data_IF_264119447996
#
_entry.id   IF_264119447996
#
_cell.length_a   1.000
_cell.length_b   1.000
_cell.length_c   1.000
_cell.angle_alpha   90.00
_cell.angle_beta   90.00
_cell.angle_gamma   90.00
#
_symmetry.space_group_name_H-M   'P 1'
#
loop_
_entity.id
_entity.type
_entity.pdbx_description
1 polymer ?
#
# COMPACT_ATOMS: atom_id res chain seq x y z
N UNK A 1 3.50 25.75 8.81
CA UNK A 1 2.98 26.14 10.05
C UNK A 1 1.39 26.44 9.72
N UNK A 2 1.55 25.68 11.26
CA UNK A 2 -0.22 26.07 10.91
C UNK A 2 -1.08 27.15 11.70
N UNK A 3 -1.95 27.88 10.88
CA UNK A 3 -2.88 29.23 10.73
C UNK A 3 -4.13 28.90 11.71
N UNK A 4 -4.23 30.14 12.30
CA UNK A 4 -5.56 30.01 13.35
C UNK A 4 -6.76 29.70 12.22
N UNK A 5 -6.80 29.78 11.07
CA UNK A 5 -7.95 29.28 9.91
C UNK A 5 -7.73 27.87 9.89
N UNK A 6 -6.89 27.16 10.05
CA UNK A 6 -6.77 25.65 9.70
C UNK A 6 -7.18 24.80 10.89
N UNK A 7 -6.61 25.84 12.15
CA UNK A 7 -7.22 25.51 13.81
C UNK A 7 -8.40 25.32 13.64
N UNK A 8 -9.31 26.38 13.59
CA UNK A 8 -11.00 26.31 13.34
C UNK A 8 -11.23 25.85 12.22
N UNK A 9 -11.12 25.41 11.05
CA UNK A 9 -11.58 24.30 10.22
C UNK A 9 -10.94 22.80 11.09
N UNK A 10 -10.34 22.65 11.21
CA UNK A 10 -10.09 21.30 11.48
C UNK A 10 -11.39 21.12 13.15
N UNK A 11 -11.04 22.01 14.36
CA UNK A 11 -12.15 21.72 15.42
C UNK A 11 -13.50 21.64 14.71
N UNK A 12 -13.86 22.48 14.22
CA UNK A 12 -15.51 22.10 13.12
C UNK A 12 -15.52 20.81 12.81
N UNK A 13 -14.74 20.36 11.88
CA UNK A 13 -14.06 18.89 11.90
C UNK A 13 -14.80 17.97 12.88
N UNK A 14 -14.09 18.11 14.03
CA UNK A 14 -13.98 17.20 14.77
C UNK A 14 -15.36 17.28 15.60
N UNK A 15 -15.78 18.73 15.89
CA UNK A 15 -17.06 18.81 16.81
C UNK A 15 -18.52 18.70 16.40
N UNK A 16 -18.19 19.64 14.94
CA UNK A 16 -19.91 19.79 14.58
C UNK A 16 -19.71 19.03 13.24
N UNK A 17 -19.01 18.46 12.74
CA UNK A 17 -19.12 17.16 11.85
C UNK A 17 -19.14 16.13 12.24
N UNK A 18 -17.96 15.48 13.22
CA UNK A 18 -17.91 14.28 13.45
C UNK A 18 -16.62 13.55 12.34
N UNK A 19 -16.10 14.29 11.81
CA UNK A 19 -15.52 13.70 10.91
C UNK A 19 -14.18 13.03 11.47
N UNK A 20 -13.78 11.92 10.77
CA UNK A 20 -12.08 11.53 11.04
C UNK A 20 -11.36 11.64 9.36
N UNK A 21 -10.62 10.83 9.44
CA UNK A 21 -9.97 10.50 8.16
C UNK A 21 -9.47 8.86 8.34
N UNK A 22 -10.24 8.54 7.20
CA UNK A 22 -10.56 7.01 7.37
C UNK A 22 -9.05 6.32 6.79
N UNK A 23 -8.30 7.26 5.95
CA UNK A 23 -7.39 6.21 4.97
C UNK A 23 -6.01 7.21 4.80
N UNK A 24 -5.07 7.41 4.81
CA UNK A 24 -3.85 8.06 4.31
C UNK A 24 -3.06 6.70 3.40
N UNK A 25 -2.99 7.27 2.60
CA UNK A 25 -2.51 6.22 1.37
C UNK A 25 -1.38 6.75 0.58
N UNK A 26 -0.04 6.00 0.89
CA UNK A 26 1.54 6.57 0.10
C UNK A 26 1.47 5.30 -0.85
N UNK A 27 1.64 6.47 -2.34
CA UNK A 27 1.54 5.88 -3.36
C UNK A 27 3.29 5.43 -3.66
N UNK A 28 3.76 4.45 -4.29
CA UNK A 28 5.39 4.04 -4.45
C UNK A 28 5.28 3.41 -5.94
N UNK A 29 6.11 4.10 -6.72
CA UNK A 29 6.36 3.12 -7.91
C UNK A 29 7.50 2.10 -7.55
N UNK A 30 7.12 0.91 -8.39
CA UNK A 30 8.28 -0.17 -8.54
C UNK A 30 9.28 -0.30 -9.41
N UNK A 31 8.61 0.80 -10.53
CA UNK A 31 9.43 0.31 -11.83
C UNK A 31 10.89 0.04 -11.93
N UNK A 32 10.86 0.69 -11.19
CA UNK A 32 12.90 0.65 -11.13
C UNK A 32 13.28 -0.58 -10.22
N UNK A 33 12.29 -1.27 -9.44
CA UNK A 33 12.67 -2.10 -8.83
C UNK A 33 12.68 -3.55 -10.08
N UNK A 34 12.48 -3.17 -10.81
CA UNK A 34 12.06 -4.84 -11.88
C UNK A 34 13.56 -5.24 -12.08
N UNK A 35 13.58 -6.31 -12.38
CA UNK A 35 15.02 -7.33 -12.81
C UNK A 35 14.70 -8.16 -13.09
N UNK A 36 15.10 -9.48 -13.91
CA UNK A 36 15.20 -11.14 -14.38
C UNK A 36 15.55 -12.09 -13.20
N UNK A 37 15.89 -11.85 -12.09
CA UNK A 37 16.11 -12.46 -11.02
C UNK A 37 15.57 -11.61 -10.15
N UNK A 38 13.85 -13.16 -9.77
CA UNK A 38 12.84 -12.21 -8.80
C UNK A 38 13.34 -12.01 -7.10
N UNK A 39 14.90 -12.70 -6.85
CA UNK A 39 14.87 -12.85 -5.51
C UNK A 39 15.79 -11.01 -5.45
N UNK A 40 16.14 -10.74 -6.19
CA UNK A 40 16.61 -9.62 -6.44
C UNK A 40 15.89 -8.23 -6.68
N UNK A 41 14.83 -9.05 -7.42
CA UNK A 41 13.59 -7.82 -7.81
C UNK A 41 12.84 -7.40 -6.14
N UNK A 42 12.13 -8.80 -5.54
CA UNK A 42 11.62 -8.97 -4.22
C UNK A 42 12.71 -8.15 -3.27
N UNK A 43 14.09 -8.28 -3.37
CA UNK A 43 14.94 -7.51 -2.05
C UNK A 43 14.72 -5.82 -2.66
N UNK A 44 14.58 -5.47 -3.93
CA UNK A 44 14.62 -4.22 -3.96
C UNK A 44 13.37 -3.44 -3.78
N UNK A 45 12.65 -3.97 -3.82
CA UNK A 45 10.86 -3.86 -3.63
C UNK A 45 10.88 -3.58 -2.33
N UNK A 46 11.49 -4.81 -1.40
CA UNK A 46 11.47 -4.37 0.14
C UNK A 46 11.97 -3.23 0.50
N UNK A 47 13.68 -3.11 0.16
CA UNK A 47 14.04 -2.07 0.55
C UNK A 47 13.93 -0.86 0.21
N UNK A 48 13.17 -0.51 -1.02
CA UNK A 48 11.89 0.31 -1.32
C UNK A 48 11.22 1.03 -0.78
N UNK A 49 10.05 0.02 0.01
CA UNK A 49 9.22 -0.04 0.48
C UNK A 49 9.37 0.63 2.08
N UNK A 50 10.27 -0.16 2.91
CA UNK A 50 11.10 0.27 3.79
C UNK A 50 11.61 1.65 3.77
N UNK A 51 12.32 2.23 3.02
CA UNK A 51 12.72 3.42 2.99
C UNK A 51 12.04 4.78 3.05
N UNK A 52 11.19 4.51 1.71
CA UNK A 52 10.21 5.38 1.31
C UNK A 52 9.38 5.83 2.37
N UNK A 53 8.55 4.58 3.30
CA UNK A 53 7.80 4.64 3.81
C UNK A 53 7.91 4.48 5.71
N UNK A 54 8.98 4.88 5.62
CA UNK A 54 9.83 4.77 6.86
C UNK A 54 9.29 5.43 7.81
N UNK A 55 8.83 6.90 7.22
CA UNK A 55 8.11 7.56 8.63
C UNK A 55 6.63 7.80 8.41
N UNK A 56 5.58 6.88 7.43
CA UNK A 56 4.43 7.06 7.15
C UNK A 56 3.23 6.80 8.53
N UNK A 57 4.02 6.07 9.49
CA UNK A 57 3.35 5.61 10.68
C UNK A 57 3.52 6.81 11.40
N UNK A 58 4.81 7.26 11.92
CA UNK A 58 5.42 8.05 13.15
C UNK A 58 4.43 9.48 12.53
N UNK A 59 4.62 9.57 11.06
CA UNK A 59 4.52 11.21 10.82
C UNK A 59 2.45 10.90 10.78
N UNK A 60 1.88 10.13 10.66
CA UNK A 60 0.53 9.99 10.19
C UNK A 60 -0.33 10.31 11.96
N UNK A 61 1.09 9.46 12.90
CA UNK A 61 0.31 9.43 14.62
C UNK A 61 0.73 10.95 15.03
N UNK A 62 1.60 11.74 14.69
CA UNK A 62 2.21 12.95 14.91
C UNK A 62 1.12 14.05 14.50
N UNK A 63 0.60 13.45 13.28
CA UNK A 63 -0.32 14.48 13.02
C UNK A 63 -2.05 14.15 13.71
N UNK A 64 -2.13 12.57 13.89
CA UNK A 64 -3.33 13.03 14.95
C UNK A 64 -3.30 13.67 16.04
N UNK A 65 -1.68 13.68 16.75
CA UNK A 65 -1.67 14.10 18.34
C UNK A 65 -1.64 15.68 17.80
N UNK A 66 -1.22 16.41 16.65
CA UNK A 66 -1.82 17.61 16.62
C UNK A 66 -2.52 18.57 15.80
N UNK A 67 -3.82 17.62 15.71
CA UNK A 67 -4.78 18.26 14.62
C UNK A 67 -5.79 17.77 15.72
N UNK A 68 -5.36 16.28 16.45
CA UNK A 68 -6.59 15.87 17.31
C UNK A 68 -7.68 15.07 15.91
N UNK A 69 -7.47 14.54 15.40
CA UNK A 69 -7.98 13.88 14.36
C UNK A 69 -7.15 12.48 13.84
N UNK A 70 -8.18 11.52 14.63
CA UNK A 70 -7.60 10.48 13.99
C UNK A 70 -7.17 9.85 12.93
N UNK A 71 -6.80 9.11 12.68
CA UNK A 71 -6.20 8.65 11.17
C UNK A 71 -6.36 7.06 11.16
N UNK A 72 -7.38 6.56 10.69
CA UNK A 72 -7.67 5.11 11.04
C UNK A 72 -7.08 4.26 10.33
N UNK A 73 -6.62 4.48 9.11
CA UNK A 73 -5.68 3.50 8.23
C UNK A 73 -4.75 4.00 7.52
N UNK A 74 -3.37 3.51 7.66
CA UNK A 74 -1.77 3.81 7.26
C UNK A 74 -1.92 3.28 5.88
N UNK A 75 -1.79 3.27 4.60
CA UNK A 75 -1.70 2.41 3.59
C UNK A 75 -0.29 2.76 2.81
N UNK A 76 -0.17 1.70 1.91
CA UNK A 76 1.09 1.60 0.55
C UNK A 76 0.11 1.42 -0.32
N UNK A 77 0.39 2.49 -1.41
CA UNK A 77 -0.19 1.55 -2.86
C UNK A 77 1.14 1.26 -3.52
N UNK A 78 1.15 0.27 -4.07
CA UNK A 78 2.49 0.13 -4.85
C UNK A 78 1.74 -0.03 -6.32
N UNK A 79 2.89 -0.80 -7.61
CA UNK A 79 2.58 -0.78 -9.03
C UNK A 79 2.12 -2.39 -8.72
N UNK A 80 0.88 -2.52 -9.38
CA UNK A 80 0.66 -3.91 -10.18
C UNK A 80 1.39 -5.17 -10.11
N UNK A 81 1.49 -5.96 -9.06
CA UNK A 81 2.62 -6.57 -8.75
C UNK A 81 2.52 -7.96 -10.59
N UNK A 82 1.39 -7.86 -11.02
CA UNK A 82 1.05 -8.50 -12.16
C UNK A 82 2.03 -7.81 -13.54
N UNK A 83 2.55 -6.68 -13.26
CA UNK A 83 3.48 -5.75 -14.52
C UNK A 83 5.20 -6.29 -13.57
N UNK A 84 5.29 -6.22 -12.73
CA UNK A 84 6.44 -6.96 -12.18
C UNK A 84 6.83 -8.44 -11.94
N UNK A 85 5.82 -9.39 -12.29
CA UNK A 85 6.14 -10.61 -12.62
C UNK A 85 6.11 -10.71 -13.77
N UNK A 86 5.35 -10.29 -14.63
CA UNK A 86 6.10 -10.13 -16.24
C UNK A 86 7.09 -9.80 -16.48
N UNK A 87 7.84 -9.11 -16.04
CA UNK A 87 9.37 -8.69 -15.93
C UNK A 87 10.13 -9.75 -15.38
N UNK A 88 9.99 -10.40 -14.39
CA UNK A 88 10.81 -11.30 -13.61
C UNK A 88 10.60 -12.93 -14.32
N UNK A 89 8.74 -13.22 -14.42
CA UNK A 89 8.83 -14.57 -15.07
C UNK A 89 9.04 -15.50 -14.19
N UNK A 90 8.71 -15.14 -12.86
CA UNK A 90 8.73 -16.09 -11.16
C UNK A 90 7.65 -15.81 -10.93
N UNK A 91 7.42 -16.70 -9.84
CA UNK A 91 6.37 -17.15 -8.60
C UNK A 91 5.84 -16.17 -7.89
N UNK A 92 4.56 -15.30 -8.44
CA UNK A 92 4.18 -14.17 -8.01
C UNK A 92 4.00 -14.16 -6.22
N UNK A 93 4.08 -15.40 -6.20
CA UNK A 93 3.93 -15.45 -4.25
C UNK A 93 5.28 -14.86 -3.77
N UNK A 94 6.43 -14.51 -4.18
CA UNK A 94 7.24 -14.37 -3.66
C UNK A 94 7.10 -12.69 -3.10
N UNK A 95 6.62 -12.61 -4.10
CA UNK A 95 6.20 -10.86 -4.40
C UNK A 95 5.27 -10.73 -3.11
N UNK A 96 4.41 -11.42 -3.10
CA UNK A 96 3.72 -11.40 -1.97
C UNK A 96 4.17 -11.72 -0.24
N UNK A 97 4.82 -11.86 -0.09
CA UNK A 97 6.21 -12.60 0.94
C UNK A 97 6.73 -10.94 1.22
N UNK A 98 7.31 -10.57 -0.17
CA UNK A 98 8.34 -9.02 0.43
C UNK A 98 7.22 -8.01 0.78
N UNK A 99 5.75 -8.13 0.04
CA UNK A 99 5.16 -7.06 0.50
C UNK A 99 4.58 -7.18 1.69
N UNK A 100 4.46 -8.73 2.30
CA UNK A 100 4.07 -8.56 3.80
C UNK A 100 5.15 -8.55 4.62
N UNK A 101 6.01 -8.74 4.33
CA UNK A 101 7.33 -8.27 5.16
C UNK A 101 7.39 -6.82 5.20
N UNK A 102 7.31 -5.93 4.44
CA UNK A 102 7.35 -4.69 4.10
C UNK A 102 6.56 -4.16 5.14
N UNK A 103 5.33 -4.16 5.11
CA UNK A 103 4.02 -4.17 6.10
C UNK A 103 4.66 -4.34 7.31
N UNK A 104 4.72 -5.57 7.88
CA UNK A 104 5.15 -5.81 9.20
C UNK A 104 6.35 -5.22 9.93
N UNK A 105 7.15 -4.60 8.88
CA UNK A 105 8.23 -3.87 9.23
C UNK A 105 8.20 -2.73 8.86
N UNK A 106 7.41 -2.04 8.01
CA UNK A 106 7.07 -0.01 8.21
C UNK A 106 5.76 -0.10 9.16
N UNK A 107 5.06 -1.35 9.91
CA UNK A 107 4.15 -0.84 10.25
C UNK A 107 2.45 -0.62 9.85
N UNK A 108 2.38 -0.50 8.90
CA UNK A 108 1.09 -0.46 8.29
C UNK A 108 -0.08 -1.26 8.44
N UNK A 109 -1.40 -1.15 7.90
CA UNK A 109 -2.20 -1.55 8.04
C UNK A 109 -2.46 -2.21 6.86
N UNK A 110 -2.18 -2.03 5.66
CA UNK A 110 -2.15 -2.38 4.51
C UNK A 110 -1.49 -2.18 3.40
N UNK A 111 -0.89 -3.03 2.37
CA UNK A 111 -0.07 -2.68 1.22
C UNK A 111 -0.99 -3.36 -0.04
N UNK A 112 -1.25 -2.11 -1.12
CA UNK A 112 -1.92 -2.13 -2.08
C UNK A 112 -1.17 -2.46 -3.44
N UNK A 113 -2.31 -3.07 -4.42
CA UNK A 113 -1.07 -3.28 -5.55
C UNK A 113 -0.58 -5.28 -5.82
N UNK A 114 -1.26 -5.80 -4.95
CA UNK A 114 -1.25 -7.55 -4.98
C UNK A 114 -2.36 -7.56 -6.38
N UNK A 115 -2.47 -7.90 -7.63
CA UNK A 115 -3.15 -7.61 -8.68
C UNK A 115 -2.74 -8.22 -10.04
N UNK A 116 -4.02 -8.82 -10.61
CA UNK A 116 -3.62 -9.11 -11.55
C UNK A 116 -4.16 -8.41 -12.45
N UNK A 117 -3.41 -8.29 -13.74
CA UNK A 117 -4.23 -7.96 -15.06
C UNK A 117 -4.67 -8.67 -16.07
N UNK A 118 -5.86 -9.41 -15.84
CA UNK A 118 -6.36 -10.63 -16.54
C UNK A 118 -7.03 -9.81 -17.83
N UNK A 119 -8.00 -8.73 -18.24
CA UNK A 119 -8.22 -8.00 -19.41
C UNK A 119 -7.24 -8.55 -19.97
N UNK A 120 -5.87 -8.57 -20.12
CA UNK A 120 -4.99 -8.79 -21.35
C UNK A 120 -4.81 -9.85 -21.46
N UNK A 121 -5.39 -10.97 -21.04
CA UNK A 121 -5.31 -12.23 -20.42
C UNK A 121 -4.17 -13.30 -19.21
N UNK A 122 -4.61 -14.34 -19.44
CA UNK A 122 -4.18 -14.97 -18.47
C UNK A 122 -2.85 -15.59 -18.24
N UNK A 123 -1.38 -15.55 -17.60
CA UNK A 123 -0.70 -16.09 -17.60
C UNK A 123 -1.35 -17.91 -16.45
N UNK A 124 -0.73 -18.53 -16.69
CA UNK A 124 -1.29 -19.78 -15.45
C UNK A 124 -1.29 -19.19 -14.03
N UNK A 125 -0.03 -18.67 -13.48
CA UNK A 125 0.72 -18.66 -12.16
C UNK A 125 -1.05 -17.15 -11.50
N UNK A 126 -1.03 -16.37 -12.88
CA UNK A 126 -2.17 -15.22 -12.22
C UNK A 126 -3.60 -15.60 -12.48
N UNK A 127 -3.86 -16.57 -13.57
CA UNK A 127 -5.04 -16.77 -13.23
C UNK A 127 -5.32 -17.43 -12.32
N UNK A 128 -4.51 -18.30 -11.23
CA UNK A 128 -4.55 -19.43 -9.68
C UNK A 128 -4.93 -17.93 -9.09
N UNK A 129 -4.66 -17.05 -8.62
CA UNK A 129 -3.82 -15.77 -7.89
C UNK A 129 -5.45 -15.11 -8.21
N UNK A 130 -5.75 -15.16 -9.21
CA UNK A 130 -6.86 -14.25 -9.69
C UNK A 130 -8.43 -15.03 -9.14
N UNK A 131 -8.21 -16.41 -9.31
CA UNK A 131 -9.23 -17.53 -8.61
C UNK A 131 -9.34 -16.97 -7.06
N UNK A 132 -8.17 -17.17 -6.26
CA UNK A 132 -8.10 -16.67 -4.81
C UNK A 132 -9.06 -15.45 -4.33
N UNK A 133 -8.54 -14.30 -5.49
CA UNK A 133 -9.14 -13.37 -5.28
C UNK A 133 -10.71 -13.40 -5.53
N UNK A 134 -11.22 -13.75 -6.38
CA UNK A 134 -12.63 -13.91 -7.04
C UNK A 134 -13.57 -14.46 -5.67
N UNK A 135 -13.00 -15.71 -5.21
CA UNK A 135 -13.65 -16.27 -4.13
C UNK A 135 -13.47 -15.51 -2.46
N UNK A 136 -12.75 -14.46 -2.62
CA UNK A 136 -13.41 -13.69 -1.30
C UNK A 136 -14.01 -12.33 -2.10
N UNK A 137 -13.98 -12.06 -3.32
CA UNK A 137 -14.65 -10.83 -3.94
C UNK A 137 -16.27 -11.25 -4.25
N UNK A 138 -16.38 -12.50 -4.25
CA UNK A 138 -17.75 -13.07 -4.94
C UNK A 138 -19.14 -12.75 -4.93
N UNK A 139 -18.90 -11.73 -3.87
CA UNK A 139 -20.22 -10.89 -3.37
C UNK A 139 -20.93 -10.36 -3.93
N UNK A 140 -20.03 -9.29 -5.49
CA UNK A 140 -19.98 -8.59 -5.66
C UNK A 140 -20.78 -9.12 -7.20
#
# INVERSE_FOLDING_TARGET
>A
MINSKEILETIRMIQDECLDIRTTTMGISLLDCGDTDIDKSCQKIYDKICKKAEHLVSTGEQIEKEYGIPIINKRVSVTPIAIMAGISGGDPVKYALALEKAAQTIGVNFIGGYSALVQKGFAACLLYTSDAADEEDSVD
#
